data_IF_637785986583
#
_entry.id   IF_637785986583
#
_cell.length_a   1.000
_cell.length_b   1.000
_cell.length_c   1.000
_cell.angle_alpha   90.00
_cell.angle_beta   90.00
_cell.angle_gamma   90.00
#
_symmetry.space_group_name_H-M   'P 1'
#
loop_
_entity.id
_entity.type
_entity.pdbx_description
1 polymer ?
#
# COMPACT_ATOMS: atom_id res chain seq x y z
N UNK A 1 45.03 27.97 23.18
CA UNK A 1 45.18 26.60 22.38
C UNK A 1 43.84 26.55 22.08
N UNK A 2 43.58 26.62 20.43
CA UNK A 2 42.03 26.80 19.77
C UNK A 2 41.64 25.55 19.96
N UNK A 3 40.70 24.62 20.06
CA UNK A 3 40.60 22.97 20.44
C UNK A 3 39.73 23.10 18.87
N UNK A 4 40.30 22.77 17.75
CA UNK A 4 39.26 22.69 15.99
C UNK A 4 39.18 21.81 16.59
N UNK A 5 37.34 21.72 16.71
CA UNK A 5 36.77 20.91 16.52
C UNK A 5 36.44 20.58 14.89
N UNK A 6 37.19 19.46 14.29
CA UNK A 6 36.83 19.24 13.19
C UNK A 6 35.70 18.34 13.33
N UNK A 7 34.72 19.03 12.43
CA UNK A 7 33.17 18.39 12.68
C UNK A 7 33.09 17.09 11.49
N UNK A 8 32.87 16.08 12.37
CA UNK A 8 32.87 14.72 11.82
C UNK A 8 32.58 14.65 9.91
N UNK A 9 33.56 14.19 9.38
CA UNK A 9 33.05 13.46 7.86
C UNK A 9 31.80 13.58 7.43
N UNK A 10 30.80 13.96 6.70
CA UNK A 10 29.47 13.74 5.98
C UNK A 10 29.13 12.83 5.06
N UNK A 11 28.87 11.54 5.16
CA UNK A 11 28.70 10.15 4.86
C UNK A 11 27.56 10.70 3.32
N UNK A 12 27.97 10.84 2.12
CA UNK A 12 26.95 10.65 0.91
C UNK A 12 26.34 9.42 0.85
N UNK A 13 24.84 9.65 1.05
CA UNK A 13 23.89 8.41 0.63
C UNK A 13 24.05 8.39 -0.52
N UNK A 14 23.67 7.17 -1.55
CA UNK A 14 23.34 6.95 -2.93
C UNK A 14 22.23 7.21 -3.39
N UNK A 15 21.70 7.73 -4.15
CA UNK A 15 20.37 8.39 -5.05
C UNK A 15 20.22 6.90 -5.90
N UNK A 16 18.48 6.60 -5.81
CA UNK A 16 18.05 6.10 -6.87
C UNK A 16 17.02 6.50 -7.37
N UNK A 17 16.67 5.88 -8.38
CA UNK A 17 15.24 6.35 -9.08
C UNK A 17 14.26 5.33 -9.37
N UNK A 18 12.72 5.43 -8.94
CA UNK A 18 12.12 4.20 -8.97
C UNK A 18 10.45 4.86 -9.70
N UNK A 19 10.07 4.19 -10.69
CA UNK A 19 8.67 4.56 -11.43
C UNK A 19 7.76 4.04 -10.41
N UNK A 20 6.39 5.02 -10.10
CA UNK A 20 5.50 5.08 -9.11
C UNK A 20 4.45 4.32 -10.20
N UNK A 21 3.93 3.11 -9.67
CA UNK A 21 2.72 2.03 -10.32
C UNK A 21 1.58 2.98 -10.83
N UNK A 22 1.10 3.74 -9.99
CA UNK A 22 -0.35 4.54 -9.80
C UNK A 22 -0.52 5.78 -11.25
N UNK A 23 1.18 6.23 -11.19
CA UNK A 23 1.11 7.50 -11.70
C UNK A 23 2.02 7.46 -13.04
N UNK A 24 2.69 6.26 -13.28
CA UNK A 24 3.96 6.44 -14.24
C UNK A 24 5.05 7.47 -13.60
N UNK A 25 4.80 8.30 -12.64
CA UNK A 25 5.76 9.18 -11.89
C UNK A 25 7.06 8.59 -11.51
N UNK A 26 8.11 9.43 -12.29
CA UNK A 26 10.09 9.19 -11.67
C UNK A 26 9.91 10.29 -10.56
N UNK A 27 10.61 8.90 -9.34
CA UNK A 27 10.89 9.41 -7.72
C UNK A 27 12.08 8.97 -7.73
N UNK A 28 13.03 9.94 -7.14
CA UNK A 28 14.47 9.99 -6.92
C UNK A 28 14.24 9.91 -5.23
N UNK A 29 15.32 8.65 -4.39
CA UNK A 29 14.81 8.54 -3.03
C UNK A 29 16.12 7.91 -2.77
N UNK A 30 16.29 8.02 -1.83
CA UNK A 30 17.75 7.78 -0.82
C UNK A 30 16.90 6.25 0.17
N UNK A 31 18.11 5.36 0.32
CA UNK A 31 18.23 4.38 1.39
C UNK A 31 17.62 5.32 2.71
N UNK A 32 17.08 4.39 3.93
CA UNK A 32 17.05 5.06 4.98
C UNK A 32 18.48 4.95 5.83
N UNK A 33 18.71 6.06 7.09
CA UNK A 33 19.47 6.11 7.64
C UNK A 33 19.33 5.50 8.94
N UNK A 34 20.02 5.16 9.66
CA UNK A 34 19.92 4.36 10.98
C UNK A 34 19.05 5.65 12.08
N UNK A 35 19.19 6.78 11.93
CA UNK A 35 17.64 7.54 12.46
C UNK A 35 17.00 7.26 12.22
N UNK A 36 16.11 6.63 11.06
CA UNK A 36 15.42 6.46 10.59
C UNK A 36 14.56 4.85 10.16
N UNK A 37 15.99 4.19 10.64
CA UNK A 37 15.45 2.76 10.91
C UNK A 37 15.21 2.66 12.68
N UNK A 38 15.67 3.61 13.77
CA UNK A 38 15.49 3.54 14.83
C UNK A 38 13.66 4.37 15.17
N UNK A 39 12.93 4.94 13.96
CA UNK A 39 12.11 5.76 14.16
C UNK A 39 11.05 4.11 14.06
N UNK A 40 11.27 3.08 13.19
CA UNK A 40 10.65 2.28 12.90
C UNK A 40 10.72 1.12 13.61
N UNK A 41 12.00 1.12 14.41
CA UNK A 41 11.81 -0.27 15.36
C UNK A 41 11.01 0.30 16.58
N UNK A 42 11.11 1.87 16.92
CA UNK A 42 10.26 2.16 18.34
C UNK A 42 8.77 2.32 17.37
N UNK A 43 8.20 2.70 16.68
CA UNK A 43 6.54 2.39 16.38
C UNK A 43 6.27 0.73 16.14
N UNK A 44 7.55 -0.37 15.44
CA UNK A 44 7.21 -1.79 15.98
C UNK A 44 6.97 -2.29 17.55
N UNK A 45 8.03 -1.62 18.59
CA UNK A 45 8.18 -2.09 19.71
C UNK A 45 6.45 -1.43 20.49
N UNK A 46 6.05 -0.51 19.91
CA UNK A 46 4.52 0.19 20.15
C UNK A 46 3.14 -0.99 19.88
N UNK A 47 3.68 -1.67 18.92
CA UNK A 47 2.33 -2.63 18.51
C UNK A 47 1.27 -1.86 18.50
N UNK A 48 1.31 -0.29 18.11
CA UNK A 48 0.20 0.03 17.81
C UNK A 48 0.53 0.46 16.33
N UNK A 49 -0.43 0.22 15.29
CA UNK A 49 -0.50 0.10 14.16
C UNK A 49 -0.66 1.23 13.45
N UNK A 50 -1.75 2.18 14.03
CA UNK A 50 -1.65 3.80 13.78
C UNK A 50 0.08 4.12 13.76
N UNK A 51 0.51 3.88 14.75
CA UNK A 51 1.84 4.55 15.28
C UNK A 51 3.00 4.02 14.15
N UNK A 52 2.74 2.90 13.82
CA UNK A 52 3.85 1.75 12.73
C UNK A 52 3.39 2.82 11.13
N UNK A 53 2.13 2.56 10.84
CA UNK A 53 2.05 3.57 9.91
C UNK A 53 2.32 4.95 9.52
N UNK A 54 2.01 5.48 10.89
CA UNK A 54 2.61 7.02 10.21
C UNK A 54 4.52 7.15 10.32
N UNK A 55 4.86 6.15 11.24
CA UNK A 55 6.24 5.87 11.25
C UNK A 55 6.80 5.55 9.69
N UNK A 56 6.34 4.70 9.04
CA UNK A 56 6.42 4.28 7.76
C UNK A 56 6.15 5.28 6.93
N UNK A 57 5.25 6.34 6.91
CA UNK A 57 4.64 7.21 6.78
C UNK A 57 6.03 8.84 6.65
N UNK A 58 6.53 8.71 7.52
CA UNK A 58 7.47 9.87 8.41
C UNK A 58 8.96 9.45 7.54
N UNK A 59 8.96 8.36 7.40
CA UNK A 59 10.69 7.65 6.43
C UNK A 59 10.61 7.54 5.40
N UNK A 60 9.43 7.19 4.89
CA UNK A 60 9.04 7.38 3.20
C UNK A 60 9.26 9.19 2.65
N UNK A 61 8.85 9.52 3.26
CA UNK A 61 8.82 11.19 3.08
C UNK A 61 10.21 11.87 3.40
N UNK A 62 11.10 11.34 4.68
CA UNK A 62 12.37 12.05 4.44
C UNK A 62 13.22 11.06 3.82
N UNK A 63 12.82 10.00 2.98
CA UNK A 63 13.73 9.11 2.12
C UNK A 63 13.58 9.91 0.61
N UNK A 64 11.96 10.32 0.01
CA UNK A 64 11.70 11.02 -1.43
C UNK A 64 13.07 12.37 -1.32
N UNK A 65 13.53 12.26 -2.69
CA UNK A 65 14.06 13.83 -2.80
C UNK A 65 13.47 14.52 -3.92
N UNK A 66 12.87 13.93 -4.67
CA UNK A 66 12.10 14.43 -5.38
C UNK A 66 11.01 15.37 -4.73
N UNK A 67 10.89 16.52 -5.16
CA UNK A 67 10.12 17.59 -4.96
C UNK A 67 8.29 17.64 -5.41
N UNK A 68 7.57 18.03 -4.53
CA UNK A 68 6.38 18.43 -5.14
C UNK A 68 5.16 17.27 -4.91
N UNK A 69 5.63 15.36 -4.07
CA UNK A 69 5.47 14.62 -3.79
C UNK A 69 5.20 14.49 -2.34
N UNK A 70 3.68 14.31 -2.36
CA UNK A 70 2.70 14.37 -0.75
C UNK A 70 2.54 12.75 -0.77
N UNK A 71 3.47 12.19 -0.10
CA UNK A 71 3.16 10.90 0.66
C UNK A 71 1.94 10.42 0.96
N UNK A 72 1.11 11.62 1.38
CA UNK A 72 -0.11 11.35 2.22
C UNK A 72 -1.28 10.74 1.05
N UNK A 73 -1.24 11.32 -0.37
CA UNK A 73 -1.74 11.67 -1.37
C UNK A 73 -1.82 10.25 -2.39
N UNK A 74 -1.15 9.76 -1.63
CA UNK A 74 -0.22 8.59 -2.84
C UNK A 74 -1.00 7.50 -2.24
N UNK A 75 -1.08 6.38 -3.38
CA UNK A 75 -1.96 5.01 -3.35
C UNK A 75 -1.19 4.24 -2.11
N UNK A 76 -1.91 3.66 -1.31
CA UNK A 76 -1.57 2.37 -0.59
C UNK A 76 -0.42 1.78 -1.37
N UNK A 77 -0.59 1.25 -2.84
CA UNK A 77 0.08 0.15 -3.05
C UNK A 77 1.47 1.14 -3.51
N UNK A 78 1.69 2.41 -3.93
CA UNK A 78 2.33 3.22 -4.26
C UNK A 78 3.90 2.57 -3.11
N UNK A 79 3.13 3.29 -1.86
CA UNK A 79 3.56 3.35 -0.71
C UNK A 79 4.04 2.09 -0.50
N UNK A 80 3.38 1.17 -0.51
CA UNK A 80 4.17 -0.57 0.03
C UNK A 80 5.35 -0.95 -1.02
N UNK A 81 5.25 -0.66 -2.56
CA UNK A 81 6.33 -0.25 -3.15
C UNK A 81 7.47 0.36 -3.22
N UNK A 82 7.13 1.75 -3.03
CA UNK A 82 8.26 2.76 -1.93
C UNK A 82 8.93 2.06 -0.94
N UNK A 83 8.17 1.90 0.10
CA UNK A 83 8.98 1.28 1.28
C UNK A 83 9.67 0.14 0.92
N UNK A 84 9.44 -0.70 0.08
CA UNK A 84 10.11 -2.04 -0.07
C UNK A 84 10.96 -1.47 -1.21
N UNK A 85 10.99 -0.89 -1.70
CA UNK A 85 12.46 -0.66 -2.27
C UNK A 85 13.21 0.12 -1.84
N UNK A 86 13.07 1.28 -0.59
CA UNK A 86 13.60 2.13 0.16
C UNK A 86 14.48 0.93 1.15
N UNK A 87 13.67 -0.09 1.44
CA UNK A 87 14.02 -1.17 2.49
C UNK A 87 15.27 -2.04 1.95
N UNK A 88 15.02 -2.39 0.92
CA UNK A 88 16.00 -2.93 0.27
C UNK A 88 17.37 -2.75 -0.18
N UNK A 89 17.06 -1.73 -0.97
CA UNK A 89 18.88 -1.01 -0.56
C UNK A 89 19.17 -0.41 0.63
N UNK A 90 18.91 -0.05 1.71
CA UNK A 90 19.04 0.05 2.77
C UNK A 90 19.54 -1.12 3.93
N UNK A 91 18.67 -1.72 3.95
CA UNK A 91 19.24 -3.48 4.59
C UNK A 91 19.41 -4.79 3.89
N UNK A 92 19.04 -4.75 2.47
CA UNK A 92 19.26 -5.65 1.45
C UNK A 92 18.26 -6.15 0.84
N UNK A 93 18.09 -6.54 -0.05
CA UNK A 93 17.03 -7.27 -1.23
C UNK A 93 16.73 -8.51 -0.99
N UNK A 94 17.11 -9.18 0.23
CA UNK A 94 16.65 -10.65 0.53
C UNK A 94 15.39 -10.08 2.08
N UNK A 95 15.10 -10.82 1.71
CA UNK A 95 13.80 -10.74 3.05
C UNK A 95 13.65 -12.52 3.40
N UNK A 96 14.36 -13.19 4.97
CA UNK A 96 13.92 -13.77 5.31
C UNK A 96 12.76 -13.75 6.12
N UNK A 97 11.62 -14.89 5.82
CA UNK A 97 10.19 -15.06 6.39
C UNK A 97 10.12 -16.30 6.65
N UNK A 98 9.10 -16.93 8.13
CA UNK A 98 8.94 -17.79 8.26
C UNK A 98 7.59 -18.06 7.56
N UNK A 99 7.18 -18.64 6.90
CA UNK A 99 6.22 -19.07 5.96
C UNK A 99 5.42 -20.45 6.41
N UNK A 100 4.09 -20.45 7.31
CA UNK A 100 3.28 -21.26 8.08
C UNK A 100 2.61 -22.11 6.08
N UNK A 101 2.59 -23.41 6.68
CA UNK A 101 2.32 -24.32 5.83
C UNK A 101 0.81 -23.73 5.45
N UNK A 102 0.19 -23.94 4.19
CA UNK A 102 -1.24 -23.80 4.20
C UNK A 102 -2.12 -25.00 4.50
N UNK A 103 -1.32 -26.49 3.82
CA UNK A 103 -1.70 -27.61 4.03
C UNK A 103 -1.87 -28.35 5.44
N UNK A 104 -1.05 -27.78 6.71
CA UNK A 104 -1.61 -28.02 8.00
C UNK A 104 -1.54 -27.25 9.02
N UNK A 105 -1.74 -25.79 8.13
CA UNK A 105 -1.26 -24.49 9.45
C UNK A 105 -0.85 -24.78 10.41
N UNK A 106 0.57 -25.28 10.57
CA UNK A 106 1.31 -25.40 11.50
C UNK A 106 2.39 -25.67 11.48
N UNK A 107 3.65 -25.98 10.38
CA UNK A 107 4.40 -26.31 10.13
C UNK A 107 5.32 -24.78 9.65
N UNK A 108 6.36 -24.04 10.30
CA UNK A 108 6.94 -23.07 9.02
C UNK A 108 8.23 -23.33 8.92
N UNK A 109 7.96 -22.98 7.62
CA UNK A 109 9.28 -22.94 6.86
C UNK A 109 10.11 -21.49 6.68
N UNK A 110 11.39 -21.68 6.65
CA UNK A 110 12.17 -20.50 6.38
C UNK A 110 12.34 -20.51 5.56
N UNK A 111 11.85 -19.23 4.48
CA UNK A 111 11.89 -18.87 2.70
C UNK A 111 12.98 -17.54 2.94
N UNK A 112 14.25 -17.76 1.96
CA UNK A 112 14.34 -16.17 1.31
C UNK A 112 13.62 -15.55 -0.09
N UNK A 113 13.09 -14.59 0.30
CA UNK A 113 12.56 -13.66 -0.73
C UNK A 113 13.17 -12.70 -1.12
N UNK A 114 13.54 -12.77 -2.57
CA UNK A 114 14.01 -11.41 -3.03
C UNK A 114 12.73 -10.02 -3.25
N UNK A 115 13.34 -9.10 -3.15
CA UNK A 115 12.69 -7.65 -3.18
C UNK A 115 12.39 -7.79 -4.53
N UNK A 116 13.32 -7.96 -5.38
CA UNK A 116 13.01 -7.42 -6.73
C UNK A 116 12.02 -8.60 -7.50
N UNK A 117 11.59 -9.64 -7.02
CA UNK A 117 10.94 -10.71 -7.10
C UNK A 117 9.18 -10.16 -7.02
N UNK A 118 8.97 -9.11 -6.27
CA UNK A 118 7.90 -8.87 -5.24
C UNK A 118 7.05 -7.65 -6.48
N UNK A 119 6.40 -7.76 -7.19
CA UNK A 119 5.97 -6.96 -8.61
C UNK A 119 4.05 -6.49 -8.23
N UNK A 120 4.17 -5.37 -8.45
CA UNK A 120 2.99 -4.95 -8.73
C UNK A 120 2.16 -5.78 -9.78
N UNK A 121 1.03 -6.89 -9.23
CA UNK A 121 0.03 -7.60 -9.82
C UNK A 121 -1.12 -6.59 -10.59
N UNK A 122 -1.53 -6.43 -11.31
CA UNK A 122 -2.54 -5.25 -12.12
C UNK A 122 -3.22 -6.22 -12.98
N UNK A 123 -4.99 -6.38 -12.78
CA UNK A 123 -5.61 -6.97 -13.39
C UNK A 123 -5.94 -6.25 -14.96
N UNK A 124 -5.71 -6.58 -15.87
CA UNK A 124 -6.11 -6.39 -17.42
C UNK A 124 -6.68 -6.07 -17.41
N UNK A 125 -8.40 -6.44 -17.04
CA UNK A 125 -9.51 -6.00 -16.70
C UNK A 125 -9.95 -4.27 -16.12
N UNK A 126 -8.61 -3.92 -14.95
CA UNK A 126 -8.87 -2.74 -14.02
C UNK A 126 -9.15 -1.46 -14.60
N UNK A 127 -10.13 -1.00 -14.65
CA UNK A 127 -10.27 0.66 -15.02
C UNK A 127 -10.93 1.45 -13.79
N UNK A 128 -10.33 2.99 -13.98
CA UNK A 128 -10.38 3.43 -13.02
C UNK A 128 -11.89 4.41 -12.89
N UNK A 129 -12.11 4.19 -14.74
CA UNK A 129 -13.45 4.78 -15.39
C UNK A 129 -14.50 3.43 -15.05
N UNK A 130 -15.45 3.46 -14.50
CA UNK A 130 -16.53 2.89 -14.32
C UNK A 130 -17.99 3.74 -15.02
N UNK A 131 -18.80 2.66 -16.09
CA UNK A 131 -19.47 3.17 -16.80
C UNK A 131 -20.66 2.40 -16.25
N UNK A 132 -21.57 3.32 -15.19
CA UNK A 132 -22.80 3.13 -13.89
C UNK A 132 -23.96 2.30 -14.96
N UNK A 133 -24.14 3.67 -15.81
CA UNK A 133 -24.98 3.08 -17.33
C UNK A 133 -25.03 4.54 -18.48
N UNK A 134 -26.27 4.17 -19.11
CA UNK A 134 -25.61 4.91 -21.14
C UNK A 134 -25.43 6.51 -20.78
N UNK A 135 -25.68 6.89 -19.38
CA UNK A 135 -25.22 8.00 -19.07
C UNK A 135 -24.24 8.62 -18.22
N UNK A 136 -24.17 7.69 -17.15
CA UNK A 136 -23.19 8.52 -16.24
C UNK A 136 -22.08 6.95 -16.02
N UNK A 137 -20.75 7.97 -16.12
CA UNK A 137 -19.65 7.10 -15.71
C UNK A 137 -18.72 7.91 -14.50
N UNK A 138 -18.74 7.10 -13.43
CA UNK A 138 -18.17 7.20 -11.95
C UNK A 138 -16.30 7.12 -12.68
N UNK A 139 -15.55 7.58 -12.42
CA UNK A 139 -14.43 7.96 -12.44
C UNK A 139 -14.10 7.91 -10.67
N UNK A 140 -13.06 6.74 -10.45
CA UNK A 140 -12.59 6.26 -9.14
C UNK A 140 -11.23 6.82 -9.08
N UNK A 141 -10.80 6.87 -7.83
CA UNK A 141 -9.02 7.28 -7.81
C UNK A 141 -9.10 6.07 -6.69
N UNK A 142 -7.54 5.45 -6.35
CA UNK A 142 -7.55 4.75 -5.18
C UNK A 142 -7.18 5.64 -4.02
N UNK A 143 -7.63 4.39 -3.03
CA UNK A 143 -7.36 4.93 -1.80
C UNK A 143 -5.98 5.35 -1.08
N UNK A 144 -6.14 6.50 -0.40
CA UNK A 144 -4.48 7.25 0.02
C UNK A 144 -4.10 6.60 1.62
N UNK A 145 -2.73 6.70 1.65
CA UNK A 145 -2.58 6.06 2.86
C UNK A 145 -3.06 6.74 4.19
N UNK A 146 -3.90 8.22 4.16
CA UNK A 146 -4.43 8.67 5.14
C UNK A 146 -5.90 7.98 5.30
N UNK A 147 -6.45 7.54 4.03
CA UNK A 147 -7.73 7.52 3.65
C UNK A 147 -7.78 6.24 4.35
N UNK A 148 -7.29 5.35 4.01
CA UNK A 148 -6.35 3.94 4.74
C UNK A 148 -6.36 3.20 6.33
N UNK A 149 -5.78 4.69 7.08
CA UNK A 149 -4.97 4.64 8.60
C UNK A 149 -6.69 4.91 8.86
N UNK A 150 -7.11 5.98 8.77
CA UNK A 150 -8.32 6.11 9.05
C UNK A 150 -9.62 5.39 9.05
N UNK A 151 -9.69 4.70 8.02
CA UNK A 151 -10.78 3.33 8.06
C UNK A 151 -10.46 2.29 8.66
N UNK A 152 -9.02 1.59 8.74
CA UNK A 152 -8.39 0.51 9.10
C UNK A 152 -8.23 0.73 10.26
N UNK A 153 -7.44 1.77 11.00
CA UNK A 153 -7.20 1.55 12.29
C UNK A 153 -8.03 2.46 13.74
N UNK A 154 -9.19 3.60 13.00
CA UNK A 154 -9.81 4.06 14.11
C UNK A 154 -10.91 3.75 14.51
N UNK A 155 -11.46 1.86 13.85
CA UNK A 155 -12.04 1.44 14.15
C UNK A 155 -11.79 -0.23 14.58
N UNK A 156 -10.77 -0.41 14.87
CA UNK A 156 -10.09 -1.88 15.16
C UNK A 156 -10.87 -2.78 15.56
N UNK A 157 -12.09 -2.43 16.44
CA UNK A 157 -13.13 -4.05 16.70
C UNK A 157 -14.28 -3.62 16.11
N UNK A 158 -14.81 -2.78 15.46
CA UNK A 158 -15.80 -3.06 14.13
C UNK A 158 -16.17 -2.18 13.31
N UNK A 159 -15.36 -2.84 11.91
CA UNK A 159 -15.72 -2.58 10.92
C UNK A 159 -17.47 -2.02 10.68
N UNK A 160 -17.73 -0.70 10.53
CA UNK A 160 -19.24 -0.54 10.73
C UNK A 160 -19.21 -0.70 9.35
N UNK A 161 -20.50 -1.21 8.61
CA UNK A 161 -21.08 -0.57 7.28
C UNK A 161 -20.82 0.70 6.52
N UNK A 162 -21.26 1.53 7.92
CA UNK A 162 -21.20 2.89 7.18
C UNK A 162 -19.58 3.43 6.90
N UNK A 163 -18.61 2.48 7.56
CA UNK A 163 -17.10 3.31 7.27
C UNK A 163 -16.66 2.80 6.20
N UNK A 164 -17.27 1.60 5.68
CA UNK A 164 -16.91 1.10 4.09
C UNK A 164 -17.51 2.00 3.23
N UNK A 165 -19.04 2.29 2.98
CA UNK A 165 -19.22 3.37 2.35
C UNK A 165 -18.64 5.03 2.16
N UNK A 166 -18.18 5.46 3.42
CA UNK A 166 -17.36 6.69 3.80
C UNK A 166 -15.91 6.64 2.94
N UNK A 167 -15.24 5.25 2.96
CA UNK A 167 -14.33 5.26 2.22
C UNK A 167 -14.07 5.32 0.50
N UNK A 168 -15.22 4.44 0.14
CA UNK A 168 -16.04 4.11 -1.19
C UNK A 168 -16.06 5.41 -1.94
N UNK A 169 -17.27 6.13 -0.99
CA UNK A 169 -16.95 7.90 -1.18
C UNK A 169 -16.00 9.27 -1.13
N UNK A 170 -15.54 8.59 -0.50
CA UNK A 170 -13.63 9.52 -0.75
C UNK A 170 -12.58 8.65 -1.62
N UNK A 171 -13.03 7.82 -2.38
CA UNK A 171 -12.27 7.33 -3.52
C UNK A 171 -12.89 7.68 -4.81
N UNK A 172 -14.21 8.66 -4.49
CA UNK A 172 -14.64 8.78 -5.61
C UNK A 172 -13.79 10.23 -6.55
N UNK A 173 -13.22 10.20 -7.23
CA UNK A 173 -12.92 11.47 -7.80
C UNK A 173 -13.80 12.66 -8.68
N UNK A 174 -14.68 12.22 -9.63
CA UNK A 174 -15.44 12.54 -10.51
C UNK A 174 -16.75 11.52 -10.95
N UNK A 175 -17.66 12.09 -11.12
CA UNK A 175 -19.08 11.49 -11.62
C UNK A 175 -19.18 12.75 -12.90
N UNK A 176 -19.42 11.90 -14.37
CA UNK A 176 -19.54 12.62 -15.49
C UNK A 176 -20.40 11.72 -16.35
N UNK A 177 -20.83 12.78 -17.45
CA UNK A 177 -21.97 12.47 -18.09
C UNK A 177 -21.51 12.84 -20.01
N UNK A 178 -22.01 13.17 -20.69
CA UNK A 178 -21.45 13.83 -21.86
C UNK A 178 -21.13 15.27 -21.89
N UNK A 179 -22.28 15.67 -21.35
CA UNK A 179 -22.61 17.27 -20.85
C UNK A 179 -22.03 17.92 -19.80
N UNK A 180 -21.82 17.38 -18.66
CA UNK A 180 -21.88 17.72 -17.50
C UNK A 180 -20.67 16.99 -16.32
N UNK A 181 -20.10 17.56 -15.59
CA UNK A 181 -18.68 16.58 -14.77
C UNK A 181 -19.07 17.00 -13.49
N UNK A 182 -18.68 16.32 -11.91
CA UNK A 182 -19.38 16.81 -10.51
C UNK A 182 -17.94 16.33 -10.10
N UNK A 183 -16.80 17.27 -9.84
CA UNK A 183 -15.81 16.67 -9.29
C UNK A 183 -15.89 16.47 -7.71
N UNK A 184 -14.73 15.89 -6.99
CA UNK A 184 -15.10 15.56 -5.39
C UNK A 184 -14.38 17.01 -4.91
N UNK A 185 -13.62 17.46 -5.23
CA UNK A 185 -13.91 18.66 -5.05
C UNK A 185 -15.02 19.94 -4.78
N UNK A 186 -16.01 19.92 -5.52
CA UNK A 186 -17.14 20.92 -6.01
C UNK A 186 -18.37 20.09 -4.94
N UNK A 187 -18.11 18.77 -4.81
CA UNK A 187 -19.30 18.20 -4.04
C UNK A 187 -18.96 17.88 -2.27
N UNK A 188 -19.89 18.12 -1.75
CA UNK A 188 -19.67 17.74 -0.35
C UNK A 188 -19.73 16.30 0.03
N UNK A 189 -18.68 15.70 1.45
CA UNK A 189 -18.95 14.70 1.77
C UNK A 189 -20.23 14.07 1.92
N UNK A 190 -20.99 14.78 2.10
CA UNK A 190 -22.39 14.36 2.37
C UNK A 190 -23.55 13.84 0.75
N UNK A 191 -23.10 15.25 -0.16
CA UNK A 191 -23.68 14.07 -1.24
C UNK A 191 -22.63 13.34 -1.75
N UNK A 192 -21.45 12.97 -1.72
CA UNK A 192 -20.98 11.75 -1.75
C UNK A 192 -21.26 10.75 -1.77
N UNK A 193 -21.70 10.64 -0.14
CA UNK A 193 -22.05 9.50 0.32
C UNK A 193 -23.48 9.13 0.40
N UNK A 194 -24.51 10.24 0.37
CA UNK A 194 -26.05 10.22 -0.53
C UNK A 194 -25.63 9.62 -2.04
N UNK A 195 -24.65 10.18 -2.94
CA UNK A 195 -24.94 9.28 -4.21
C UNK A 195 -24.62 8.06 -3.83
N UNK A 196 -23.46 7.34 -3.44
CA UNK A 196 -23.36 6.00 -3.12
C UNK A 196 -24.52 5.06 -2.62
N UNK A 197 -25.68 5.62 -1.31
CA UNK A 197 -26.33 4.97 -0.74
C UNK A 197 -27.01 4.86 -2.02
N UNK A 198 -27.36 6.05 -3.05
CA UNK A 198 -28.87 5.80 -4.08
C UNK A 198 -28.59 4.94 -5.32
N UNK A 199 -27.45 4.24 -5.15
CA UNK A 199 -26.60 3.03 -6.46
C UNK A 199 -27.53 1.91 -6.23
N UNK A 200 -28.27 1.72 -7.71
CA UNK A 200 -28.46 -0.11 -7.22
C UNK A 200 -27.41 -1.05 -6.66
N UNK A 201 -27.40 -2.48 -6.49
CA UNK A 201 -27.05 -3.27 -6.54
C UNK A 201 -25.86 -4.02 -7.20
N UNK A 202 -26.75 -3.60 -8.91
CA UNK A 202 -25.25 -3.94 -9.57
C UNK A 202 -24.62 -2.59 -10.20
N UNK A 203 -24.79 -1.73 -10.00
CA UNK A 203 -23.88 -0.45 -9.87
C UNK A 203 -22.97 -0.83 -8.97
N UNK A 204 -23.10 -0.81 -7.42
CA UNK A 204 -22.38 -1.12 -6.50
C UNK A 204 -21.53 -1.98 -6.91
N UNK A 205 -21.90 -3.38 -7.17
CA UNK A 205 -20.98 -4.48 -7.62
C UNK A 205 -19.50 -4.16 -8.41
N UNK A 206 -19.83 -3.32 -9.18
CA UNK A 206 -18.96 -2.34 -10.49
C UNK A 206 -18.07 -1.64 -9.47
N UNK A 207 -18.11 -0.88 -8.15
CA UNK A 207 -17.20 -0.54 -7.35
C UNK A 207 -16.72 -1.32 -6.71
N UNK A 208 -17.47 -2.47 -6.03
CA UNK A 208 -16.85 -3.15 -5.32
C UNK A 208 -15.34 -3.74 -6.30
N UNK A 209 -15.79 -4.93 -7.76
CA UNK A 209 -14.89 -5.12 -8.40
C UNK A 209 -13.56 -4.10 -8.88
N UNK A 210 -14.20 -2.55 -8.74
CA UNK A 210 -12.89 -1.62 -8.87
C UNK A 210 -11.95 -2.07 -7.45
N UNK A 211 -12.52 -2.49 -6.70
CA UNK A 211 -11.24 -2.22 -5.56
C UNK A 211 -10.77 -3.69 -5.42
N UNK A 212 -11.49 -4.99 -5.41
CA UNK A 212 -11.13 -6.45 -6.36
C UNK A 212 -9.86 -6.26 -6.88
N UNK A 213 -10.12 -5.48 -7.98
CA UNK A 213 -8.94 -5.48 -9.18
C UNK A 213 -7.98 -4.43 -9.14
N UNK A 214 -8.13 -3.33 -7.98
CA UNK A 214 -7.32 -2.49 -8.07
C UNK A 214 -5.37 -3.24 -8.04
N UNK A 215 -4.69 -2.34 -8.93
CA UNK A 215 -3.37 -3.10 -8.31
C UNK A 215 -2.73 -3.32 -6.63
N UNK A 216 -1.80 -4.26 -6.65
CA UNK A 216 -1.56 -4.92 -5.58
C UNK A 216 -0.24 -5.44 -5.61
N UNK A 217 0.90 -5.39 -4.24
CA UNK A 217 1.55 -5.92 -4.03
C UNK A 217 1.36 -7.18 -3.83
N UNK A 218 2.38 -8.37 -4.85
CA UNK A 218 1.26 -9.91 -4.51
C UNK A 218 3.49 -10.72 -4.97
N UNK A 219 3.67 -11.67 -4.42
CA UNK A 219 4.19 -12.52 -5.10
C UNK A 219 3.91 -13.84 -4.81
N UNK A 220 3.85 -14.81 -5.15
CA UNK A 220 3.67 -16.26 -4.95
C UNK A 220 4.78 -16.76 -4.67
N UNK A 221 4.63 -17.17 -3.83
CA UNK A 221 5.99 -18.59 -3.22
C UNK A 221 5.33 -19.88 -3.26
N UNK A 222 6.19 -21.13 -3.72
CA UNK A 222 6.10 -22.71 -3.21
C UNK A 222 6.50 -22.65 -2.24
N UNK A 223 5.63 -23.35 -1.49
CA UNK A 223 6.21 -24.02 -0.19
C UNK A 223 5.87 -25.29 0.24
N UNK A 224 7.13 -26.14 0.59
CA UNK A 224 7.17 -28.05 0.72
C UNK A 224 6.77 -27.94 1.67
N UNK A 225 6.05 -28.76 2.52
CA UNK A 225 6.05 -28.66 3.85
C UNK A 225 7.47 -30.42 4.07
N UNK A 226 7.73 -29.61 5.04
CA UNK A 226 8.90 -31.19 5.22
C UNK A 226 8.07 -32.54 6.22
N UNK A 227 7.32 -32.19 6.91
CA UNK A 227 6.78 -32.97 7.57
C UNK A 227 5.67 -33.98 6.60
N UNK A 228 5.42 -33.62 5.71
CA UNK A 228 4.57 -34.44 4.52
C UNK A 228 5.51 -35.28 3.33
N UNK A 229 6.03 -34.89 3.60
CA UNK A 229 7.03 -35.76 2.47
C UNK A 229 8.08 -37.14 3.40
N UNK A 230 7.33 -37.12 4.57
CA UNK A 230 8.27 -38.45 4.70
C UNK A 230 6.60 -39.44 5.34
N UNK A 231 5.57 -39.07 4.75
CA UNK A 231 4.24 -40.45 5.17
C UNK A 231 5.00 -41.51 3.89
N UNK A 232 6.21 -42.31 3.55
CA UNK A 232 6.55 -43.24 2.68
C UNK A 232 5.58 -44.58 3.74
N UNK A 233 4.73 -45.01 3.03
CA UNK A 233 4.15 -46.25 3.51
C UNK A 233 4.96 -47.12 4.26
N UNK A 234 5.35 -47.74 5.28
CA UNK A 234 5.66 -48.58 5.88
C UNK A 234 5.52 -49.97 5.08
N UNK A 235 7.25 -50.54 4.58
CA UNK A 235 6.37 -51.88 4.23
C UNK A 235 5.92 -52.87 4.56
N UNK A 236 4.99 -53.58 4.36
CA UNK A 236 4.24 -54.74 5.76
C UNK A 236 4.78 -55.82 5.27
#
# INVERSE_FOLDING_TARGET
IRDSIMPLPTISTPTYELTLPSSNRKIKYRPFLVKEEKILILAMESQDSKQIARAVKDVIAKCILSKGIKVEKLATFDIEYLFLNIRGKSVGEQIEVMVTCPDDGKTQVPMSINIDDIKIQKDKEHSTDIQLDDQYTLRMKYPSLSEFIKTNFDNVNDMKVDDTFDLIAQCIDQVYTEEESWSHQECTKKELSDFVESLNSNQFKMIENFFETMPKLAHKINVTNPCLLYTSPSPR
#
